data_IF_960385502623
#
_entry.id   IF_960385502623
#
_cell.length_a   1.000
_cell.length_b   1.000
_cell.length_c   1.000
_cell.angle_alpha   90.00
_cell.angle_beta   90.00
_cell.angle_gamma   90.00
#
_symmetry.space_group_name_H-M   'P 1'
#
loop_
_entity.id
_entity.type
_entity.pdbx_description
1 polymer ?
#
# COMPACT_ATOMS: atom_id res chain seq x y z
N UNK A 1 -38.49 -44.71 39.44
CA UNK A 1 -38.75 -43.58 40.00
C UNK A 1 -37.72 -42.85 40.25
N UNK A 2 -36.34 -42.16 39.65
CA UNK A 2 -36.23 -40.40 39.92
C UNK A 2 -35.77 -40.49 41.40
N UNK A 3 -34.74 -39.79 41.45
CA UNK A 3 -33.64 -38.95 41.23
C UNK A 3 -32.34 -38.71 42.52
N UNK A 4 -31.22 -38.72 41.34
CA UNK A 4 -30.29 -38.42 41.64
C UNK A 4 -29.66 -36.94 41.13
N UNK A 5 -29.18 -36.19 41.65
CA UNK A 5 -28.85 -34.82 40.90
C UNK A 5 -27.12 -34.95 41.17
N UNK A 6 -26.81 -34.39 40.08
CA UNK A 6 -25.10 -34.74 39.40
C UNK A 6 -24.51 -33.69 39.16
N UNK A 7 -24.07 -32.21 39.41
CA UNK A 7 -23.35 -31.27 38.87
C UNK A 7 -22.69 -31.34 37.38
N UNK A 8 -23.17 -29.98 36.98
CA UNK A 8 -21.79 -29.23 36.14
C UNK A 8 -20.47 -29.92 36.19
N UNK A 9 -20.27 -30.13 34.88
CA UNK A 9 -18.62 -29.95 34.68
C UNK A 9 -18.60 -29.73 33.07
N UNK A 10 -17.18 -28.39 32.80
CA UNK A 10 -16.97 -28.68 31.38
C UNK A 10 -15.92 -29.69 30.48
N UNK A 11 -16.69 -29.69 29.77
CA UNK A 11 -15.85 -30.60 28.18
C UNK A 11 -15.28 -29.41 27.15
N UNK A 12 -14.51 -28.80 27.19
CA UNK A 12 -13.70 -28.21 26.20
C UNK A 12 -13.31 -29.25 25.38
N UNK A 13 -12.85 -29.17 24.04
CA UNK A 13 -12.08 -30.15 23.01
C UNK A 13 -12.03 -29.21 21.60
N UNK A 14 -11.18 -28.40 21.77
CA UNK A 14 -10.09 -28.52 20.67
C UNK A 14 -10.06 -29.35 19.46
N UNK A 15 -10.35 -28.59 18.94
CA UNK A 15 -9.50 -29.34 17.04
C UNK A 15 -8.66 -27.96 16.75
N UNK A 16 -7.04 -27.96 17.05
CA UNK A 16 -6.22 -27.24 16.03
C UNK A 16 -6.24 -27.78 14.83
N UNK A 17 -6.32 -26.96 14.03
CA UNK A 17 -5.86 -26.85 12.32
C UNK A 17 -4.84 -26.06 12.46
N UNK A 18 -3.64 -26.62 12.65
CA UNK A 18 -2.23 -25.79 12.26
C UNK A 18 -2.02 -25.20 11.34
N UNK A 19 -1.85 -23.74 11.44
CA UNK A 19 -1.21 -23.25 9.77
C UNK A 19 0.78 -23.81 10.06
N UNK A 20 0.53 -24.23 8.94
CA UNK A 20 1.97 -24.63 8.66
C UNK A 20 2.11 -24.36 7.04
N UNK A 21 3.13 -22.78 7.16
CA UNK A 21 3.86 -22.60 5.84
C UNK A 21 5.48 -22.78 6.78
N UNK A 22 6.14 -23.47 5.95
CA UNK A 22 7.83 -23.49 5.86
C UNK A 22 8.38 -24.64 6.29
N UNK A 23 9.15 -25.73 5.64
CA UNK A 23 9.79 -26.66 5.70
C UNK A 23 9.60 -27.73 4.54
N UNK A 24 10.52 -28.06 3.76
CA UNK A 24 11.05 -28.94 3.12
C UNK A 24 12.08 -30.16 3.74
N UNK A 25 11.27 -31.19 4.33
CA UNK A 25 11.97 -32.27 4.71
C UNK A 25 10.69 -33.53 4.46
N UNK A 26 11.24 -35.12 3.50
CA UNK A 26 10.23 -36.18 3.23
C UNK A 26 9.27 -37.04 4.12
N UNK A 27 8.45 -36.90 3.93
CA UNK A 27 7.80 -38.31 4.12
C UNK A 27 6.70 -38.20 5.72
N UNK A 28 5.55 -38.12 5.31
CA UNK A 28 4.37 -38.74 6.08
C UNK A 28 3.03 -38.10 6.25
N UNK A 29 2.46 -38.21 5.35
CA UNK A 29 1.04 -37.89 4.64
C UNK A 29 -0.11 -37.93 5.87
N UNK A 30 0.15 -36.28 6.46
CA UNK A 30 -1.72 -35.59 6.75
C UNK A 30 -2.45 -35.99 6.20
N UNK A 31 -3.92 -36.37 5.89
CA UNK A 31 -5.09 -35.98 5.15
C UNK A 31 -5.13 -34.80 5.08
N UNK A 32 -4.70 -33.88 3.71
CA UNK A 32 -5.18 -32.49 4.05
C UNK A 32 -6.77 -32.35 3.70
N UNK A 33 -7.04 -31.44 4.79
CA UNK A 33 -8.88 -30.99 4.92
C UNK A 33 -8.38 -29.60 3.49
N UNK A 34 -9.48 -29.73 3.06
CA UNK A 34 -9.63 -29.05 1.61
C UNK A 34 -8.87 -27.38 1.94
N UNK A 35 -7.98 -27.19 1.53
CA UNK A 35 -7.45 -25.82 0.85
C UNK A 35 -8.12 -24.80 1.35
N UNK A 36 -8.55 -24.15 2.19
CA UNK A 36 -8.88 -22.51 2.40
C UNK A 36 -8.52 -21.96 1.12
N UNK A 37 -10.30 -21.44 0.97
CA UNK A 37 -10.19 -20.35 -0.45
C UNK A 37 -9.68 -19.07 0.48
N UNK A 38 -9.41 -18.94 1.28
CA UNK A 38 -8.54 -17.93 1.96
C UNK A 38 -7.68 -18.06 2.42
N UNK A 39 -6.22 -17.82 1.85
CA UNK A 39 -5.02 -18.26 2.29
C UNK A 39 -4.11 -16.91 2.85
N UNK A 40 -3.87 -17.32 4.47
CA UNK A 40 -3.32 -15.84 5.42
C UNK A 40 -1.44 -16.01 4.97
N UNK A 41 -1.36 -15.20 4.35
CA UNK A 41 0.00 -14.58 4.15
C UNK A 41 0.96 -13.77 5.24
N UNK A 42 0.10 -13.14 6.04
CA UNK A 42 0.67 -12.29 6.97
C UNK A 42 -0.21 -11.63 8.02
N UNK A 43 -0.42 -11.72 9.54
CA UNK A 43 -1.00 -10.82 9.82
C UNK A 43 -0.35 -9.47 10.50
N UNK A 44 -0.11 -8.64 10.60
CA UNK A 44 0.55 -7.27 11.21
C UNK A 44 0.00 -6.53 12.20
N UNK A 45 0.59 -6.22 13.00
CA UNK A 45 0.37 -5.19 14.22
C UNK A 45 1.47 -3.64 13.96
N UNK A 46 0.64 -3.00 13.48
CA UNK A 46 1.22 -1.54 13.11
C UNK A 46 1.93 -1.05 14.71
N UNK A 47 3.26 -1.28 15.05
CA UNK A 47 3.42 -0.72 16.64
C UNK A 47 3.85 0.84 16.19
N UNK A 48 3.14 1.41 16.96
CA UNK A 48 3.79 3.21 16.61
C UNK A 48 4.82 3.70 17.32
N UNK A 49 5.79 4.46 16.94
CA UNK A 49 6.56 4.87 17.43
C UNK A 49 5.90 5.78 18.07
N UNK A 50 6.69 6.33 20.00
CA UNK A 50 6.00 7.10 20.96
C UNK A 50 6.14 8.10 20.20
N UNK A 51 5.23 8.96 20.08
CA UNK A 51 5.21 10.32 19.97
C UNK A 51 4.88 10.98 18.26
N UNK A 52 4.63 10.10 17.28
CA UNK A 52 3.85 10.11 15.86
C UNK A 52 2.53 9.71 16.27
N UNK A 53 1.66 10.81 15.29
CA UNK A 53 0.70 11.01 15.22
C UNK A 53 0.43 10.28 13.70
N UNK A 54 -0.62 8.82 13.49
CA UNK A 54 -1.23 8.76 12.80
C UNK A 54 -2.81 9.68 12.43
N UNK A 55 -2.80 9.98 11.28
CA UNK A 55 -4.05 11.22 11.40
C UNK A 55 -5.34 10.84 11.62
N UNK A 56 -5.61 9.46 11.94
CA UNK A 56 -6.92 8.82 12.29
C UNK A 56 -7.21 8.04 13.33
N UNK A 57 -6.13 7.99 14.01
CA UNK A 57 -5.85 7.35 14.97
C UNK A 57 -5.99 8.22 16.24
N UNK A 58 -6.98 7.47 17.50
CA UNK A 58 -6.59 7.97 18.69
C UNK A 58 -5.49 7.32 19.68
N UNK A 59 -4.88 7.83 20.66
CA UNK A 59 -3.64 7.55 21.82
C UNK A 59 -4.05 5.53 21.88
N UNK A 60 -4.99 5.28 21.68
CA UNK A 60 -5.73 4.08 22.39
C UNK A 60 -5.70 2.93 21.01
N UNK A 61 -5.87 3.87 19.67
CA UNK A 61 -5.97 2.71 18.29
C UNK A 61 -4.77 2.42 17.31
N UNK A 62 -4.24 1.41 16.85
CA UNK A 62 -3.61 0.83 16.30
C UNK A 62 -4.34 0.03 15.08
N UNK A 63 -3.86 -0.35 14.01
CA UNK A 63 -3.91 -0.61 12.54
C UNK A 63 -3.52 -2.23 13.06
N UNK A 64 -4.29 -2.80 12.40
CA UNK A 64 -4.02 -4.46 12.25
C UNK A 64 -4.26 -4.82 10.43
N UNK A 65 -3.71 -5.50 10.25
CA UNK A 65 -3.31 -5.74 8.19
C UNK A 65 -3.08 -6.90 8.37
N UNK A 66 -3.85 -7.70 7.87
CA UNK A 66 -4.25 -8.81 7.39
C UNK A 66 -4.11 -9.01 5.60
N UNK A 67 -3.09 -9.83 5.15
CA UNK A 67 -2.81 -9.96 3.90
C UNK A 67 -2.96 -11.26 3.79
N UNK A 68 -3.50 -11.64 2.29
CA UNK A 68 -4.19 -13.14 2.19
C UNK A 68 -4.04 -12.96 0.90
N UNK A 69 -4.38 -14.51 0.11
CA UNK A 69 -4.59 -14.17 -0.92
C UNK A 69 -6.16 -15.37 -1.10
N UNK A 70 -6.87 -14.72 -2.07
CA UNK A 70 -8.30 -14.97 -2.51
C UNK A 70 -7.88 -16.23 -3.42
N UNK A 71 -7.83 -17.47 -3.18
CA UNK A 71 -7.94 -18.47 -4.67
C UNK A 71 -9.44 -18.41 -5.28
N UNK A 72 -8.97 -18.31 -6.66
CA UNK A 72 -10.63 -18.34 -7.13
C UNK A 72 -11.14 -20.10 -7.04
N UNK A 73 -12.44 -20.43 -6.93
CA UNK A 73 -12.92 -21.59 -7.55
C UNK A 73 -12.92 -21.98 -8.77
N UNK A 74 -12.35 -23.32 -9.00
CA UNK A 74 -11.86 -23.79 -9.77
C UNK A 74 -13.36 -23.56 -10.85
N UNK A 75 -14.16 -23.83 -10.68
CA UNK A 75 -16.04 -24.27 -11.84
C UNK A 75 -16.64 -22.71 -11.60
N UNK A 76 -16.79 -21.71 -10.38
CA UNK A 76 -17.73 -20.94 -10.45
C UNK A 76 -16.67 -19.69 -10.10
N UNK A 77 -17.74 -18.40 -10.39
CA UNK A 77 -17.45 -17.19 -10.59
C UNK A 77 -17.87 -16.60 -9.59
N UNK A 78 -17.26 -15.50 -8.73
CA UNK A 78 -18.30 -15.34 -7.14
C UNK A 78 -18.15 -13.89 -7.30
N UNK A 79 -19.30 -13.56 -6.86
CA UNK A 79 -19.30 -11.86 -6.54
C UNK A 79 -18.58 -11.33 -5.68
N UNK A 80 -17.87 -10.23 -5.18
CA UNK A 80 -17.02 -9.63 -4.27
C UNK A 80 -17.80 -8.49 -3.20
N UNK A 81 -19.07 -7.86 -4.14
CA UNK A 81 -19.14 -6.84 -3.35
C UNK A 81 -19.67 -6.82 -1.90
N UNK A 82 -20.58 -7.83 -1.47
CA UNK A 82 -20.52 -8.35 -0.23
C UNK A 82 -19.23 -8.59 0.89
N UNK A 83 -18.11 -8.66 0.53
CA UNK A 83 -17.10 -9.48 1.02
C UNK A 83 -16.35 -8.98 1.98
N UNK A 84 -16.32 -7.56 2.09
CA UNK A 84 -16.17 -6.64 2.99
C UNK A 84 -16.48 -6.62 3.84
N UNK A 85 -18.30 -6.45 4.19
CA UNK A 85 -19.04 -6.42 4.80
C UNK A 85 -19.22 -7.94 5.85
N UNK A 86 -18.53 -8.45 5.21
CA UNK A 86 -18.77 -9.90 5.48
C UNK A 86 -17.09 -10.65 6.20
N UNK A 87 -16.12 -9.58 6.29
CA UNK A 87 -15.28 -10.18 6.61
C UNK A 87 -14.73 -9.69 8.06
N UNK A 88 -15.45 -10.81 8.74
CA UNK A 88 -15.15 -9.91 10.74
C UNK A 88 -14.03 -10.27 11.09
N UNK A 89 -13.05 -9.67 12.07
CA UNK A 89 -12.42 -9.98 13.02
C UNK A 89 -12.75 -9.96 14.34
N UNK A 90 -13.14 -11.56 15.27
CA UNK A 90 -12.89 -10.95 16.87
C UNK A 90 -11.69 -11.14 17.61
N UNK A 91 -11.32 -10.34 18.30
CA UNK A 91 -10.14 -10.73 19.38
C UNK A 91 -10.54 -11.12 20.84
N UNK A 92 -10.02 -12.01 21.29
CA UNK A 92 -9.61 -12.61 22.60
C UNK A 92 -11.18 -13.24 22.57
N UNK A 93 -12.08 -13.89 21.27
CA UNK A 93 -13.35 -13.96 21.49
C UNK A 93 -14.29 -13.33 22.37
N UNK A 94 -14.20 -11.95 22.34
CA UNK A 94 -14.77 -10.47 23.22
C UNK A 94 -15.01 -9.21 22.17
N UNK A 95 -14.54 -9.01 21.27
CA UNK A 95 -14.18 -7.67 20.80
C UNK A 95 -14.59 -7.25 19.62
N UNK A 96 -15.29 -7.29 18.72
CA UNK A 96 -15.35 -7.19 17.04
C UNK A 96 -15.06 -6.23 16.20
N UNK A 97 -14.12 -6.54 15.08
CA UNK A 97 -13.87 -5.46 14.47
C UNK A 97 -14.19 -5.66 13.27
N UNK A 98 -14.37 -4.26 12.39
CA UNK A 98 -14.81 -4.29 10.84
C UNK A 98 -13.50 -4.04 9.86
N UNK A 99 -13.53 -4.30 9.15
CA UNK A 99 -12.53 -4.03 7.99
C UNK A 99 -12.65 -2.36 7.56
N UNK A 100 -11.52 -1.60 7.30
CA UNK A 100 -11.44 -0.14 6.63
C UNK A 100 -12.07 0.05 5.31
N UNK A 101 -12.69 0.49 4.68
CA UNK A 101 -13.48 0.68 3.58
C UNK A 101 -12.27 1.48 2.56
N UNK A 102 -11.53 0.66 1.31
CA UNK A 102 -10.81 1.71 0.21
C UNK A 102 -11.24 2.48 0.03
N UNK A 103 -10.38 3.47 -0.44
CA UNK A 103 -11.08 4.98 -1.27
C UNK A 103 -11.18 4.37 -2.26
N UNK A 104 -12.82 4.54 -2.81
CA UNK A 104 -13.66 4.47 -4.38
C UNK A 104 -13.07 5.44 -5.19
N UNK A 105 -12.21 6.47 -5.07
CA UNK A 105 -11.50 7.62 -5.95
C UNK A 105 -10.13 8.51 -5.40
N UNK A 106 -9.66 8.80 -5.96
CA UNK A 106 -8.73 9.96 -5.81
C UNK A 106 -8.38 11.36 -6.42
N UNK A 107 -8.13 11.90 -6.42
CA UNK A 107 -7.70 12.96 -7.14
C UNK A 107 -6.38 13.45 -6.73
N UNK A 108 -5.68 13.86 -7.28
CA UNK A 108 -4.30 14.48 -7.19
C UNK A 108 -4.58 16.09 -6.78
N UNK A 109 -5.47 16.79 -7.42
CA UNK A 109 -5.49 17.98 -7.08
C UNK A 109 -7.00 18.51 -6.16
N UNK A 110 -7.09 17.39 -5.30
CA UNK A 110 -8.18 16.93 -4.28
C UNK A 110 -7.86 17.96 -2.89
N UNK A 111 -8.43 18.78 -2.20
CA UNK A 111 -8.16 19.18 -0.50
C UNK A 111 -8.67 18.08 -0.15
N UNK A 112 -8.80 16.47 0.04
CA UNK A 112 -9.57 15.02 0.38
C UNK A 112 -8.29 14.59 0.46
N UNK A 113 -7.06 14.78 1.75
CA UNK A 113 -6.22 13.85 2.06
C UNK A 113 -6.48 12.83 3.06
N UNK A 114 -6.57 11.21 1.86
CA UNK A 114 -6.76 10.16 2.65
C UNK A 114 -5.46 9.49 3.75
N UNK A 115 -6.28 9.25 5.01
CA UNK A 115 -5.85 8.92 6.05
C UNK A 115 -4.39 7.63 5.76
N UNK A 116 -3.32 7.60 6.00
CA UNK A 116 -2.15 6.93 6.14
C UNK A 116 -2.53 5.69 5.40
N UNK A 117 -3.32 4.39 6.25
CA UNK A 117 -4.06 3.19 5.69
C UNK A 117 -4.68 3.51 4.86
N UNK A 118 -5.46 4.47 4.45
CA UNK A 118 -6.18 4.40 2.96
C UNK A 118 -5.18 4.66 2.10
N UNK A 119 -3.78 5.41 2.19
CA UNK A 119 -3.03 5.69 1.23
C UNK A 119 -1.96 4.36 1.25
N UNK A 120 -2.29 3.63 2.10
CA UNK A 120 -1.26 1.99 1.93
C UNK A 120 -2.22 1.44 1.48
N UNK A 121 -3.71 0.89 1.23
CA UNK A 121 -4.07 0.44 0.75
C UNK A 121 -4.17 0.62 -1.13
N UNK A 122 -3.94 1.95 -1.14
CA UNK A 122 -4.04 2.86 -2.61
C UNK A 122 -2.65 2.27 -3.51
N UNK A 123 -1.47 2.04 -2.76
CA UNK A 123 -0.05 2.72 -2.92
C UNK A 123 0.02 0.62 -3.09
N UNK A 124 -0.52 0.16 -2.12
CA UNK A 124 0.52 -1.22 -2.27
C UNK A 124 -0.25 -2.25 -3.45
N UNK A 125 -0.84 -1.98 -4.15
CA UNK A 125 -1.47 -2.70 -5.31
C UNK A 125 -1.96 -3.84 -4.71
N UNK A 126 -2.27 -3.97 -3.43
CA UNK A 126 -2.75 -5.55 -2.46
C UNK A 126 -4.53 -5.54 -3.13
N UNK A 127 -5.26 -5.99 -3.74
CA UNK A 127 -6.27 -5.72 -4.01
C UNK A 127 -7.59 -5.87 -2.27
N UNK A 128 -7.92 -4.98 -3.11
CA UNK A 128 -9.21 -4.40 -1.64
C UNK A 128 -10.53 -5.41 -2.43
N UNK A 129 -10.77 -6.61 -1.95
CA UNK A 129 -11.62 -7.63 -1.98
C UNK A 129 -13.25 -7.34 -2.47
N UNK A 130 -13.72 -6.05 -2.09
CA UNK A 130 -14.94 -5.41 -2.28
C UNK A 130 -14.83 -4.97 -3.86
N UNK A 131 -13.95 -4.28 -3.74
CA UNK A 131 -13.24 -3.25 -5.03
C UNK A 131 -13.37 -4.62 -6.63
N UNK A 132 -13.00 -5.69 -6.24
CA UNK A 132 -12.90 -6.99 -7.43
C UNK A 132 -14.05 -7.08 -8.09
N UNK A 133 -14.98 -6.73 -7.38
CA UNK A 133 -16.55 -7.14 -8.45
C UNK A 133 -16.61 -8.44 -8.81
N UNK A 134 -16.42 -9.14 -9.99
CA UNK A 134 -16.72 -10.87 -9.83
C UNK A 134 -15.04 -10.81 -10.01
N UNK A 135 -14.83 -12.16 -8.99
CA UNK A 135 -13.51 -13.13 -9.21
C UNK A 135 -14.14 -14.44 -10.13
N UNK A 136 -13.24 -14.41 -11.36
CA UNK A 136 -13.57 -15.53 -12.36
C UNK A 136 -12.97 -16.84 -11.65
N UNK A 137 -13.94 -17.54 -12.43
CA UNK A 137 -13.17 -19.45 -12.20
C UNK A 137 -11.75 -19.49 -12.54
N UNK A 138 -11.15 -20.48 -12.17
CA UNK A 138 -9.87 -20.79 -12.41
C UNK A 138 -8.83 -20.09 -12.85
N UNK A 139 -8.89 -18.17 -12.27
CA UNK A 139 -8.08 -17.77 -12.23
C UNK A 139 -6.78 -18.39 -10.73
N UNK A 140 -5.71 -17.31 -11.18
CA UNK A 140 -4.76 -17.32 -10.63
C UNK A 140 -4.85 -16.81 -9.24
N UNK A 141 -4.19 -17.01 -7.92
CA UNK A 141 -4.70 -16.46 -6.55
C UNK A 141 -4.64 -14.93 -6.61
N UNK A 142 -5.18 -14.28 -6.04
CA UNK A 142 -5.42 -12.89 -5.99
C UNK A 142 -5.08 -12.17 -4.15
N UNK A 143 -3.82 -11.69 -4.51
CA UNK A 143 -3.10 -11.37 -2.81
C UNK A 143 -4.01 -10.02 -2.70
N UNK A 144 -4.60 -10.04 -1.51
CA UNK A 144 -5.78 -9.36 -0.92
C UNK A 144 -5.01 -8.97 0.16
N UNK A 145 -5.82 -7.10 0.54
CA UNK A 145 -5.23 -6.99 2.39
C UNK A 145 -7.09 -6.64 2.87
N UNK A 146 -6.98 -6.37 3.99
CA UNK A 146 -7.89 -5.90 4.71
C UNK A 146 -7.15 -5.07 6.09
N UNK A 147 -7.79 -4.16 6.45
CA UNK A 147 -6.81 -3.33 7.58
C UNK A 147 -8.21 -3.50 8.57
N UNK A 148 -7.77 -3.33 9.86
CA UNK A 148 -8.48 -2.66 10.85
C UNK A 148 -8.00 -2.47 12.32
N UNK A 149 -8.99 -0.87 12.45
CA UNK A 149 -8.60 -0.27 13.47
C UNK A 149 -8.60 -0.94 14.84
N UNK A 150 -7.95 -1.26 15.39
CA UNK A 150 -8.15 -2.12 16.82
C UNK A 150 -8.03 -1.35 17.81
N UNK A 151 -8.64 -1.81 18.95
CA UNK A 151 -7.76 -0.97 20.68
C UNK A 151 -7.09 -1.86 20.68
N UNK A 152 -5.75 -1.32 20.87
CA UNK A 152 -4.63 -0.97 21.11
C UNK A 152 -4.52 -2.05 22.30
N UNK A 153 -5.35 -2.20 23.82
CA UNK A 153 -5.23 -3.18 24.81
C UNK A 153 -6.37 -4.62 24.59
N UNK A 154 -6.42 -4.70 23.16
CA UNK A 154 -7.21 -6.40 23.18
C UNK A 154 -5.88 -6.83 22.63
N UNK A 155 -4.29 -6.51 22.33
CA UNK A 155 -3.35 -6.63 22.03
C UNK A 155 -2.44 -6.65 22.98
N UNK A 156 -2.32 -8.28 23.54
CA UNK A 156 -1.58 -8.78 24.87
C UNK A 156 -0.60 -9.60 24.07
N UNK A 157 0.26 -10.79 25.24
CA UNK A 157 0.90 -12.17 25.64
C UNK A 157 0.04 -13.15 24.64
N UNK A 158 -1.47 -13.04 25.01
CA UNK A 158 -2.11 -14.22 24.91
C UNK A 158 -3.15 -13.97 24.17
N UNK A 159 -3.21 -12.91 23.01
CA UNK A 159 -4.59 -12.22 22.35
C UNK A 159 -4.29 -13.54 21.29
N UNK A 160 -5.40 -13.71 21.05
CA UNK A 160 -6.19 -14.65 19.93
C UNK A 160 -7.32 -13.79 18.58
N UNK A 161 -7.18 -14.10 18.01
CA UNK A 161 -7.67 -13.56 16.69
C UNK A 161 -8.35 -14.55 15.90
N UNK A 162 -9.65 -14.29 15.42
CA UNK A 162 -10.54 -14.98 15.20
C UNK A 162 -11.01 -14.22 13.60
N UNK A 163 -10.76 -14.37 12.64
CA UNK A 163 -11.17 -14.02 11.36
C UNK A 163 -12.32 -14.52 11.15
N UNK A 164 -13.32 -14.28 10.23
CA UNK A 164 -14.52 -14.34 9.70
C UNK A 164 -15.10 -13.79 8.31
N UNK A 165 -15.13 -15.16 7.64
CA UNK A 165 -16.28 -14.86 6.08
C UNK A 165 -17.22 -15.40 6.33
N UNK A 166 -18.40 -14.70 6.52
CA UNK A 166 -19.69 -15.21 6.10
C UNK A 166 -20.38 -14.57 4.62
N UNK A 167 -21.62 -15.59 4.09
CA UNK A 167 -22.15 -15.06 3.26
C UNK A 167 -21.76 -14.74 1.74
N UNK A 168 -20.29 -15.66 1.82
CA UNK A 168 -19.80 -15.21 0.51
C UNK A 168 -19.77 -16.63 -0.01
N UNK A 169 -19.98 -17.46 0.19
CA UNK A 169 -20.84 -18.75 -0.54
C UNK A 169 -18.82 -19.44 -0.29
N UNK A 170 -18.29 -20.06 -1.77
CA UNK A 170 -17.13 -20.67 -1.40
C UNK A 170 -15.78 -19.77 -0.62
N UNK A 171 -15.79 -18.58 -0.58
CA UNK A 171 -14.69 -18.34 0.48
C UNK A 171 -15.33 -18.07 2.28
N UNK A 172 -17.07 -18.63 2.69
CA UNK A 172 -16.83 -18.95 3.77
C UNK A 172 -16.01 -19.40 4.61
N UNK A 173 -15.25 -19.09 5.42
CA UNK A 173 -14.43 -19.24 6.39
C UNK A 173 -14.10 -19.14 7.48
N UNK A 174 -13.38 -18.98 8.21
CA UNK A 174 -12.67 -19.17 9.75
C UNK A 174 -10.83 -19.25 9.66
N UNK A 175 -10.52 -18.25 9.91
CA UNK A 175 -8.58 -18.81 10.07
C UNK A 175 -8.79 -17.48 11.57
N UNK A 176 -8.05 -18.48 12.22
CA UNK A 176 -7.67 -18.37 13.93
C UNK A 176 -6.00 -18.27 13.91
N UNK A 177 -5.39 -16.99 14.51
CA UNK A 177 -4.04 -16.72 14.79
C UNK A 177 -3.91 -16.67 16.25
N UNK A 178 -3.17 -16.91 16.70
CA UNK A 178 -2.56 -16.73 18.29
C UNK A 178 -0.99 -15.47 18.39
N UNK A 179 -1.25 -15.14 19.45
CA UNK A 179 0.16 -13.81 19.23
C UNK A 179 1.15 -13.55 18.62
N UNK A 180 1.63 -15.00 18.61
CA UNK A 180 2.97 -15.38 17.98
C UNK A 180 2.89 -15.17 16.55
N UNK A 181 1.64 -15.48 16.07
CA UNK A 181 1.42 -15.44 14.57
C UNK A 181 1.18 -14.00 14.16
N UNK A 182 1.03 -13.03 14.80
CA UNK A 182 0.85 -11.60 14.61
C UNK A 182 2.31 -10.50 15.09
N UNK A 183 2.72 -10.54 13.70
CA UNK A 183 4.26 -9.68 12.99
C UNK A 183 4.14 -8.40 13.38
N UNK A 184 4.70 -7.73 14.67
CA UNK A 184 5.38 -6.05 14.75
C UNK A 184 5.52 -5.62 13.62
N UNK A 185 5.20 -4.75 13.04
CA UNK A 185 6.47 -3.39 11.80
C UNK A 185 5.98 -2.14 12.05
N UNK A 186 6.95 -1.67 11.88
CA UNK A 186 7.20 -0.26 12.64
C UNK A 186 6.30 0.92 11.67
N UNK A 187 7.23 0.13 10.22
CA UNK A 187 6.13 0.56 8.75
C UNK A 187 4.67 -0.05 7.91
N UNK A 188 3.72 0.54 7.70
CA UNK A 188 2.69 -0.03 6.25
C UNK A 188 3.62 -1.15 5.05
N UNK A 189 5.49 -0.20 4.79
CA UNK A 189 6.06 -0.81 3.94
C UNK A 189 6.74 -1.80 4.39
N UNK A 190 6.45 -2.59 5.55
CA UNK A 190 7.42 -3.55 6.44
C UNK A 190 6.84 -5.08 5.98
N UNK A 191 5.10 -4.65 5.59
CA UNK A 191 4.12 -5.98 5.14
C UNK A 191 4.43 -6.29 3.93
N UNK A 192 5.74 -5.79 2.95
CA UNK A 192 5.80 -6.18 1.76
C UNK A 192 6.85 -7.43 2.26
N UNK A 193 7.19 -7.71 3.73
CA UNK A 193 8.50 -9.01 3.31
C UNK A 193 7.33 -10.46 2.98
N UNK A 194 6.13 -10.28 3.46
CA UNK A 194 5.27 -11.45 2.38
C UNK A 194 5.63 -11.94 1.01
N UNK A 195 6.08 -10.79 0.16
CA UNK A 195 6.49 -10.87 -0.98
C UNK A 195 7.60 -11.51 -1.36
N UNK A 196 7.93 -12.31 -2.34
CA UNK A 196 9.31 -13.01 -3.19
C UNK A 196 10.20 -11.82 -3.68
N UNK A 197 9.86 -10.78 -3.78
CA UNK A 197 10.46 -9.57 -3.82
C UNK A 197 9.85 -8.21 -3.26
N UNK A 198 10.26 -8.42 -1.72
CA UNK A 198 10.22 -7.31 -1.12
C UNK A 198 10.29 -5.78 -1.23
N UNK A 199 11.57 -6.40 -2.07
CA UNK A 199 12.14 -4.67 -2.11
C UNK A 199 11.55 -3.74 -3.41
N UNK A 200 11.46 -4.87 -4.44
CA UNK A 200 10.57 -4.07 -5.83
C UNK A 200 9.09 -3.71 -5.30
N UNK A 201 8.76 -4.00 -4.07
CA UNK A 201 7.38 -4.31 -4.36
C UNK A 201 7.14 -3.00 -3.53
N UNK A 202 8.29 -2.61 -2.49
CA UNK A 202 8.55 -1.52 -1.74
C UNK A 202 8.45 -0.16 -2.91
N UNK A 203 9.48 -0.44 -3.88
CA UNK A 203 9.56 0.90 -4.29
C UNK A 203 8.41 0.76 -5.25
N UNK A 204 7.98 0.04 -6.12
CA UNK A 204 6.14 0.11 -6.27
C UNK A 204 5.29 0.64 -6.01
N UNK A 205 5.14 0.49 -4.62
CA UNK A 205 4.37 1.12 -3.44
C UNK A 205 4.52 2.40 -3.85
N UNK A 206 5.81 3.01 -2.94
CA UNK A 206 6.63 4.40 -2.85
C UNK A 206 6.35 4.97 -4.37
N UNK A 207 6.67 4.21 -5.67
CA UNK A 207 6.33 5.34 -6.85
C UNK A 207 4.98 5.92 -7.04
N UNK A 208 3.86 5.71 -6.19
CA UNK A 208 3.09 6.13 -6.28
C UNK A 208 2.96 7.64 -5.35
N UNK A 209 3.36 7.62 -4.57
CA UNK A 209 3.46 8.88 -3.55
C UNK A 209 5.18 10.10 -4.23
N UNK A 210 6.07 9.55 -4.70
CA UNK A 210 6.90 10.48 -5.59
C UNK A 210 6.05 10.88 -6.61
N UNK A 211 5.14 10.42 -7.93
CA UNK A 211 4.66 10.86 -8.50
C UNK A 211 3.75 12.11 -8.54
N UNK A 212 2.65 11.29 -7.08
CA UNK A 212 1.93 12.44 -6.26
C UNK A 212 2.76 13.51 -5.93
N UNK A 213 3.85 13.39 -5.16
CA UNK A 213 4.33 15.03 -4.96
C UNK A 213 5.02 15.61 -5.95
N UNK A 214 5.28 14.98 -7.17
CA UNK A 214 5.96 15.85 -8.29
C UNK A 214 4.47 16.48 -8.69
N UNK A 215 3.91 15.74 -8.93
CA UNK A 215 2.57 15.98 -9.98
C UNK A 215 1.70 17.33 -9.01
N UNK A 216 1.07 16.70 -7.42
CA UNK A 216 0.54 17.71 -6.88
C UNK A 216 1.12 19.29 -7.14
N UNK A 217 2.23 19.46 -6.80
CA UNK A 217 2.90 20.58 -6.97
C UNK A 217 2.76 21.65 -8.29
N UNK A 218 2.35 20.69 -9.73
CA UNK A 218 2.38 20.66 -10.94
C UNK A 218 0.52 21.40 -10.81
N UNK A 219 -0.23 21.07 -10.06
CA UNK A 219 -1.71 21.04 -9.87
C UNK A 219 -1.60 22.71 -9.03
N UNK A 220 -1.26 22.60 -7.74
CA UNK A 220 -0.97 23.88 -6.99
C UNK A 220 -0.37 25.18 -7.61
N UNK A 221 0.23 25.37 -8.51
CA UNK A 221 0.84 26.30 -9.14
C UNK A 221 1.97 26.37 -8.71
N UNK A 222 2.79 25.48 -7.63
CA UNK A 222 3.67 25.45 -6.87
C UNK A 222 5.17 24.88 -7.88
N UNK A 223 4.56 24.14 -8.82
CA UNK A 223 5.36 23.60 -10.01
C UNK A 223 5.26 24.16 -10.92
N UNK A 224 4.93 25.69 -11.13
CA UNK A 224 4.93 26.22 -12.39
C UNK A 224 3.33 26.33 -12.91
N UNK A 225 3.55 28.09 -13.40
CA UNK A 225 2.69 27.92 -14.27
C UNK A 225 4.15 28.52 -15.38
N UNK A 226 4.28 27.97 -16.61
CA UNK A 226 4.87 28.23 -17.96
C UNK A 226 6.05 29.13 -17.33
N UNK A 227 7.41 28.80 -17.98
CA UNK A 227 8.71 29.88 -17.81
C UNK A 227 8.62 31.41 -18.62
N UNK A 228 7.95 31.93 -16.95
CA UNK A 228 8.16 33.13 -17.00
C UNK A 228 7.00 34.03 -16.59
N UNK A 229 6.01 33.11 -16.23
CA UNK A 229 4.46 33.53 -15.80
C UNK A 229 4.71 33.61 -14.13
N UNK A 230 4.77 32.79 -13.14
CA UNK A 230 5.27 33.54 -12.01
C UNK A 230 5.87 33.97 -11.28
N UNK A 231 7.16 33.80 -12.11
CA UNK A 231 8.52 34.55 -11.89
C UNK A 231 9.63 33.23 -11.72
N UNK A 232 10.78 34.21 -12.23
CA UNK A 232 11.92 33.07 -12.39
C UNK A 232 12.50 32.37 -11.35
N UNK A 233 11.96 33.25 -9.64
CA UNK A 233 12.34 32.72 -8.47
C UNK A 233 11.58 31.62 -8.28
N UNK A 234 10.18 31.57 -8.78
CA UNK A 234 9.32 30.67 -8.23
C UNK A 234 10.02 29.28 -9.27
N UNK A 235 10.32 29.94 -10.20
CA UNK A 235 10.85 28.86 -11.40
C UNK A 235 12.10 27.86 -10.72
N UNK A 236 13.24 28.91 -10.20
CA UNK A 236 13.89 28.48 -9.68
C UNK A 236 13.81 27.19 -8.39
N UNK A 237 12.94 27.90 -7.33
CA UNK A 237 12.30 27.07 -6.47
C UNK A 237 11.76 25.52 -6.39
N UNK A 238 10.74 25.63 -7.53
CA UNK A 238 10.37 24.17 -8.31
C UNK A 238 11.97 22.94 -8.88
N UNK A 239 12.51 23.69 -9.61
CA UNK A 239 13.55 22.82 -9.83
C UNK A 239 14.67 22.61 -8.79
N UNK A 240 14.53 23.03 -7.55
CA UNK A 240 15.73 22.91 -7.14
C UNK A 240 14.99 21.58 -6.20
N UNK A 241 13.44 22.00 -5.39
CA UNK A 241 13.38 21.14 -4.40
C UNK A 241 12.54 19.71 -4.61
N UNK A 242 12.51 19.80 -6.51
CA UNK A 242 12.13 18.72 -7.10
C UNK A 242 13.16 17.82 -7.79
N UNK A 243 14.55 18.66 -8.17
CA UNK A 243 15.70 17.64 -8.54
C UNK A 243 16.16 16.80 -7.23
N UNK A 244 16.52 18.05 -5.89
CA UNK A 244 16.11 17.29 -4.56
C UNK A 244 15.56 16.17 -4.44
N UNK A 245 14.28 15.90 -4.21
CA UNK A 245 13.02 14.58 -4.34
C UNK A 245 14.06 13.86 -5.46
N UNK A 246 13.68 14.11 -6.58
CA UNK A 246 14.31 12.99 -7.67
C UNK A 246 15.44 12.00 -7.76
N UNK A 247 16.83 12.49 -6.42
CA UNK A 247 17.67 12.42 -6.39
C UNK A 247 17.63 11.53 -5.08
N UNK A 248 17.65 12.57 -3.93
CA UNK A 248 17.79 11.77 -2.87
C UNK A 248 16.36 11.39 -1.99
N UNK A 249 15.47 12.13 -2.31
CA UNK A 249 14.02 11.41 -1.59
C UNK A 249 13.44 9.74 -1.52
N UNK A 250 13.22 9.51 -0.41
CA UNK A 250 12.75 8.09 -0.15
C UNK A 250 11.61 7.87 -0.18
N UNK A 251 10.72 7.52 -1.06
CA UNK A 251 9.33 7.42 -0.57
C UNK A 251 8.55 5.99 -0.11
N UNK A 252 7.54 5.99 1.14
CA UNK A 252 7.01 4.67 1.39
C UNK A 252 5.61 5.27 0.69
N UNK A 253 5.62 3.51 0.61
CA UNK A 253 3.52 3.93 -0.05
C UNK A 253 2.57 4.93 1.19
N UNK A 254 3.43 5.54 2.05
CA UNK A 254 2.53 6.69 2.59
C UNK A 254 2.28 7.91 2.53
N UNK A 255 4.40 8.20 1.97
CA UNK A 255 4.75 9.42 2.16
C UNK A 255 6.11 9.49 1.56
N UNK A 256 6.69 10.40 1.72
CA UNK A 256 8.08 11.18 1.40
C UNK A 256 8.61 10.77 3.07
N UNK A 257 9.65 9.93 3.20
CA UNK A 257 10.26 9.31 4.78
C UNK A 257 11.29 9.80 4.73
N UNK A 258 12.12 10.87 3.76
CA UNK A 258 13.35 10.83 4.06
C UNK A 258 13.83 11.74 3.13
N UNK A 259 14.10 12.73 2.97
CA UNK A 259 15.44 13.31 2.16
C UNK A 259 17.26 12.76 2.66
N UNK A 260 17.93 12.18 2.07
CA UNK A 260 19.29 11.73 2.84
C UNK A 260 19.92 12.75 1.37
N UNK A 261 20.23 13.77 2.67
CA UNK A 261 21.24 14.54 2.68
C UNK A 261 22.11 14.04 3.93
N UNK A 262 23.50 13.81 4.71
CA UNK A 262 24.39 14.49 3.73
C UNK A 262 24.55 13.98 2.60
N UNK A 263 24.19 15.08 1.69
CA UNK A 263 24.47 15.53 0.13
C UNK A 263 25.98 14.95 -0.42
N UNK A 264 26.11 14.10 -1.50
CA UNK A 264 27.32 13.12 -1.34
C UNK A 264 28.31 12.62 -0.24
N UNK A 265 27.58 12.42 0.96
CA UNK A 265 28.62 11.95 1.73
C UNK A 265 28.77 10.42 2.37
N UNK A 266 27.28 10.44 2.82
CA UNK A 266 27.21 9.16 3.74
C UNK A 266 25.68 8.99 4.03
N UNK A 267 25.79 7.22 4.27
CA UNK A 267 24.37 6.66 4.16
C UNK A 267 23.37 6.94 4.87
N UNK A 268 22.35 8.00 4.36
CA UNK A 268 21.09 8.49 5.22
C UNK A 268 20.25 7.23 5.94
N UNK A 269 19.49 7.83 6.81
CA UNK A 269 18.74 6.07 7.56
C UNK A 269 17.78 5.71 7.49
N UNK A 270 17.46 5.85 6.12
CA UNK A 270 16.10 4.87 5.60
C UNK A 270 16.33 3.37 5.14
N UNK A 271 15.66 2.99 6.19
CA UNK A 271 15.67 1.26 6.04
C UNK A 271 14.86 0.88 4.56
N UNK A 272 14.18 1.97 3.92
CA UNK A 272 13.25 1.85 2.64
C UNK A 272 14.14 1.81 1.72
N UNK A 273 13.88 1.17 0.60
CA UNK A 273 14.96 1.25 -0.37
C UNK A 273 15.14 2.47 -1.73
N UNK A 274 16.06 2.62 -2.25
CA UNK A 274 16.24 3.80 -3.13
C UNK A 274 15.11 3.48 -4.21
N UNK A 275 14.61 4.79 -4.93
CA UNK A 275 13.96 4.91 -6.32
C UNK A 275 14.89 4.03 -7.43
N UNK A 276 13.86 2.56 -7.96
CA UNK A 276 15.07 1.91 -9.25
C UNK A 276 13.83 1.94 -10.44
N UNK A 277 13.92 2.37 -11.49
CA UNK A 277 12.61 2.31 -12.37
C UNK A 277 12.37 1.16 -12.58
N UNK A 278 13.44 -0.09 -13.01
CA UNK A 278 13.51 -1.46 -13.10
C UNK A 278 12.06 -2.27 -12.57
N UNK A 279 12.38 -1.70 -10.89
CA UNK A 279 11.92 -2.41 -9.85
C UNK A 279 10.52 -2.03 -10.25
N UNK A 280 10.02 -1.07 -10.77
CA UNK A 280 8.28 -0.40 -10.65
C UNK A 280 8.08 -1.33 -11.88
N UNK A 281 8.72 -1.29 -12.69
CA UNK A 281 8.59 -2.17 -13.88
C UNK A 281 8.22 -4.03 -14.31
N UNK A 282 8.91 -4.21 -13.00
CA UNK A 282 9.13 -5.21 -12.80
C UNK A 282 7.78 -5.60 -11.65
N UNK A 283 7.25 -5.42 -11.41
CA UNK A 283 5.70 -5.18 -10.11
C UNK A 283 4.71 -4.68 -11.40
N UNK A 284 4.80 -3.62 -12.16
CA UNK A 284 3.70 -3.20 -13.01
C UNK A 284 4.42 -2.58 -14.35
N UNK A 285 4.84 -3.58 -15.42
CA UNK A 285 5.09 -3.50 -16.83
C UNK A 285 4.35 -2.45 -17.57
N UNK A 286 2.75 -2.38 -17.37
CA UNK A 286 2.22 -1.21 -18.24
C UNK A 286 2.01 0.13 -17.78
N UNK A 287 2.84 0.33 -16.12
CA UNK A 287 3.01 1.53 -15.86
C UNK A 287 4.11 2.43 -17.24
N UNK A 288 3.31 3.62 -17.39
CA UNK A 288 4.46 4.87 -18.18
C UNK A 288 5.61 5.33 -17.34
N UNK A 289 6.66 4.26 -16.89
CA UNK A 289 7.34 4.86 -15.91
C UNK A 289 8.82 5.99 -16.76
N UNK A 290 8.85 5.16 -17.50
CA UNK A 290 10.11 5.68 -18.50
C UNK A 290 9.51 6.99 -18.72
N UNK A 291 8.20 7.09 -19.93
CA UNK A 291 7.93 8.69 -20.37
C UNK A 291 7.73 9.40 -19.04
N UNK A 292 7.38 9.37 -17.92
CA UNK A 292 7.24 9.86 -17.19
C UNK A 292 8.49 10.74 -16.33
N UNK A 293 10.22 9.55 -15.88
CA UNK A 293 10.99 9.90 -15.48
C UNK A 293 12.23 10.28 -16.59
N UNK A 294 11.83 10.27 -18.09
CA UNK A 294 12.48 10.76 -18.84
C UNK A 294 12.36 12.30 -19.18
N UNK A 295 10.67 12.48 -18.99
CA UNK A 295 9.92 14.04 -18.86
C UNK A 295 10.44 14.70 -18.00
N UNK A 296 10.69 14.08 -16.60
CA UNK A 296 11.40 14.75 -15.37
C UNK A 296 12.84 15.14 -15.55
N UNK A 297 13.37 13.99 -15.73
CA UNK A 297 15.23 14.42 -16.30
C UNK A 297 15.37 15.53 -17.41
N UNK A 298 14.66 15.36 -18.13
CA UNK A 298 14.47 16.62 -19.52
C UNK A 298 13.99 17.83 -18.90
N UNK A 299 13.13 17.87 -18.16
CA UNK A 299 12.71 19.12 -17.52
C UNK A 299 13.65 19.75 -16.55
N UNK A 300 14.03 19.32 -15.80
CA UNK A 300 15.10 19.34 -14.38
C UNK A 300 16.53 19.98 -15.15
N UNK A 301 16.97 19.66 -16.69
CA UNK A 301 17.90 19.71 -17.19
C UNK A 301 17.76 20.66 -17.96
N UNK A 302 16.64 20.73 -19.20
CA UNK A 302 16.78 21.81 -19.89
C UNK A 302 16.01 22.91 -19.14
N UNK A 303 15.36 22.93 -18.07
CA UNK A 303 14.83 24.07 -17.30
C UNK A 303 15.93 25.00 -16.40
N UNK A 304 16.64 24.21 -15.97
CA UNK A 304 18.29 24.91 -15.60
C UNK A 304 18.32 25.77 -16.38
N UNK A 305 18.68 24.78 -17.10
CA UNK A 305 19.53 25.50 -19.20
C UNK A 305 18.74 27.30 -18.99
N UNK A 306 17.45 26.75 -19.23
CA UNK A 306 16.19 27.88 -19.60
C UNK A 306 16.57 29.15 -18.44
N UNK A 307 16.62 28.83 -17.36
CA UNK A 307 16.74 29.85 -16.09
C UNK A 307 17.93 30.66 -16.50
N UNK A 308 19.30 29.54 -16.05
CA UNK A 308 20.37 30.08 -16.70
C UNK A 308 20.75 31.49 -17.66
N UNK A 309 20.18 31.13 -19.05
CA UNK A 309 19.89 32.20 -19.50
C UNK A 309 18.98 33.34 -19.38
N UNK A 310 18.12 33.61 -18.70
CA UNK A 310 17.55 34.36 -18.43
C UNK A 310 17.78 35.04 -17.29
N UNK A 311 18.59 34.33 -16.16
CA UNK A 311 19.04 35.19 -15.29
C UNK A 311 20.03 36.43 -15.76
N UNK A 312 21.43 35.52 -16.59
CA UNK A 312 21.97 35.89 -17.47
C UNK A 312 21.36 37.66 -18.29
N UNK A 313 19.98 37.54 -18.27
CA UNK A 313 19.32 38.55 -19.61
C UNK A 313 19.01 37.63 -20.91
N UNK A 314 19.14 36.68 -21.15
CA UNK A 314 19.40 36.21 -22.59
C UNK A 314 17.30 35.78 -22.63
N UNK A 315 17.43 35.28 -23.72
CA UNK A 315 16.78 34.35 -24.21
C UNK A 315 16.62 32.87 -23.73
N UNK A 316 15.20 32.22 -23.20
CA UNK A 316 15.64 30.90 -23.34
C UNK A 316 15.72 29.74 -24.44
N UNK A 317 15.43 30.41 -25.25
CA UNK A 317 15.87 29.27 -26.43
C UNK A 317 14.89 28.13 -26.49
N UNK A 318 16.17 27.11 -27.31
CA UNK A 318 14.85 25.62 -27.53
C UNK A 318 15.19 24.71 -25.95
N UNK A 319 16.25 25.39 -25.16
CA UNK A 319 16.11 24.83 -23.32
C UNK A 319 14.77 25.10 -23.17
N UNK A 320 14.20 26.43 -22.88
CA UNK A 320 13.13 26.69 -22.89
C UNK A 320 11.70 25.64 -23.33
N UNK A 321 11.49 26.00 -24.65
CA UNK A 321 10.59 24.88 -25.15
C UNK A 321 11.07 23.62 -24.94
N UNK A 322 11.87 23.27 -24.60
CA UNK A 322 12.33 21.03 -24.26
C UNK A 322 12.10 21.19 -22.85
N UNK A 323 11.82 22.29 -21.83
CA UNK A 323 11.32 22.42 -20.60
C UNK A 323 9.97 22.70 -20.41
N UNK A 324 9.23 23.00 -21.56
CA UNK A 324 7.97 23.60 -21.68
C UNK A 324 7.22 22.30 -21.92
N UNK A 325 7.96 21.37 -23.29
CA UNK A 325 7.58 20.10 -23.67
C UNK A 325 7.58 18.88 -22.44
N UNK A 326 8.41 18.87 -21.89
CA UNK A 326 8.80 17.89 -20.87
C UNK A 326 7.66 17.91 -19.83
N UNK A 327 7.57 19.34 -19.20
CA UNK A 327 5.81 19.95 -18.73
C UNK A 327 4.91 18.76 -19.25
N UNK A 328 4.98 19.28 -20.23
CA UNK A 328 3.35 18.91 -20.80
C UNK A 328 3.34 17.47 -20.63
N UNK A 329 4.38 16.56 -20.72
CA UNK A 329 4.66 15.45 -20.72
C UNK A 329 4.01 14.51 -19.54
N UNK A 330 4.94 15.40 -18.47
CA UNK A 330 4.59 15.13 -17.47
C UNK A 330 3.36 15.09 -16.84
N UNK A 331 2.57 16.01 -17.07
CA UNK A 331 1.15 16.52 -17.12
C UNK A 331 0.28 15.64 -17.83
N UNK A 332 0.69 14.55 -18.72
CA UNK A 332 0.16 13.75 -19.25
C UNK A 332 0.19 11.85 -18.38
N UNK A 333 1.31 11.85 -17.78
CA UNK A 333 1.88 10.82 -17.66
C UNK A 333 1.59 10.89 -15.99
N UNK A 334 1.61 11.69 -15.66
CA UNK A 334 1.64 11.82 -13.75
C UNK A 334 0.29 11.39 -13.58
N UNK A 335 -0.86 11.67 -13.70
CA UNK A 335 -2.19 11.72 -14.18
C UNK A 335 -2.80 9.96 -14.39
N UNK A 336 -1.94 9.22 -15.39
CA UNK A 336 -2.42 8.07 -15.97
C UNK A 336 -1.62 7.31 -14.85
N UNK A 337 -0.66 7.32 -14.08
CA UNK A 337 0.23 6.92 -13.34
C UNK A 337 -0.48 6.78 -12.40
N UNK A 338 -1.14 7.84 -11.51
CA UNK A 338 -1.46 7.71 -10.50
C UNK A 338 -3.30 7.07 -10.68
N UNK A 339 -3.90 7.52 -11.74
CA UNK A 339 -5.34 6.75 -12.46
C UNK A 339 -4.82 5.09 -12.38
N UNK A 340 -3.53 4.82 -12.61
CA UNK A 340 -3.60 2.84 -12.59
C UNK A 340 -3.25 2.58 -10.88
N UNK A 341 -2.89 3.17 -9.98
CA UNK A 341 -3.25 3.36 -8.73
C UNK A 341 -4.56 3.24 -7.88
N UNK A 342 -5.16 3.96 -8.58
CA UNK A 342 -6.83 4.25 -8.03
C UNK A 342 -7.59 2.77 -8.61
N UNK A 343 -7.51 3.06 -10.20
CA UNK A 343 -8.49 2.12 -10.93
C UNK A 343 -8.28 0.23 -10.22
N UNK A 344 -7.48 0.23 -9.71
CA UNK A 344 -7.41 -1.25 -8.99
C UNK A 344 -7.74 -1.41 -7.83
N UNK A 345 -8.82 -0.35 -7.49
CA UNK A 345 -9.77 -0.09 -6.57
C UNK A 345 -11.09 0.00 -6.86
N UNK A 346 -11.14 -0.16 -8.42
CA UNK A 346 -12.28 0.10 -8.41
C UNK A 346 -13.09 -1.64 -10.19
N UNK A 347 -12.30 -2.63 -10.11
CA UNK A 347 -12.79 -3.32 -11.09
C UNK A 347 -12.81 -3.37 -12.33
N UNK A 348 -11.63 -2.27 -12.25
CA UNK A 348 -11.48 -1.80 -14.09
C UNK A 348 -10.31 -2.58 -15.09
#
# INVERSE_FOLDING_TARGET
>A
MKRIAGYFLAGVLAAALTACGGGDTAGGGTPEGPASPVESRGLFLLERTEGEALDDLTARETYLIHVYDLIPDAAKNVEMGGFESSYEMTLNGVNSYEPLYAPVSYTVDGMNTPGSAQYFMLASGYAAPPELGTVLAGGEPIRAMSIYKINTHDIQDDTTATFTVTGCDVYDCELQFQREDIVSIQRFDDVFQVEDAPEDRQIAAGYFQRVKTICNNTATGTLFDRLGSNGLTSYQNGLTLIDGWARYGVFSATGLDGFTEELAGEEGPSDLPRFDREAVKRVYPDLPVDAFEDALASWLTNGQTALDALNAGQDSGEAGDLADAALAEMQTYGPQITAFYTAKLSGQ
#
